data_IF_666725367424
#
_entry.id   IF_666725367424
#
_cell.length_a   1.000
_cell.length_b   1.000
_cell.length_c   1.000
_cell.angle_alpha   90.00
_cell.angle_beta   90.00
_cell.angle_gamma   90.00
#
_symmetry.space_group_name_H-M   'P 1'
#
loop_
_entity.id
_entity.type
_entity.pdbx_description
1 polymer ?
#
# COMPACT_ATOMS: atom_id res chain seq x y z
N UNK A 1 -33.75 7.62 29.69
CA UNK A 1 -32.27 7.45 29.08
C UNK A 1 -32.83 8.15 27.69
N UNK A 2 -31.46 8.64 27.10
CA UNK A 2 -31.86 9.42 26.18
C UNK A 2 -31.28 8.57 24.59
N UNK A 3 -32.36 8.60 24.00
CA UNK A 3 -32.58 7.48 22.67
C UNK A 3 -31.09 7.79 22.16
N UNK A 4 -30.44 6.29 21.83
CA UNK A 4 -28.83 6.04 20.95
C UNK A 4 -29.47 6.36 19.30
N UNK A 5 -29.13 7.55 18.63
CA UNK A 5 -29.46 7.74 17.19
C UNK A 5 -28.09 7.77 16.50
N UNK A 6 -28.51 7.32 15.02
CA UNK A 6 -26.90 7.31 14.45
C UNK A 6 -26.48 8.72 14.23
N UNK A 7 -27.29 9.65 13.94
CA UNK A 7 -26.54 11.02 14.29
C UNK A 7 -25.93 11.53 15.39
N UNK A 8 -26.06 10.88 16.64
CA UNK A 8 -25.52 11.46 17.78
C UNK A 8 -24.33 10.35 17.51
N UNK A 9 -24.12 9.04 17.16
CA UNK A 9 -22.65 8.24 17.21
C UNK A 9 -21.87 8.86 15.93
N UNK A 10 -22.41 9.23 14.99
CA UNK A 10 -21.70 9.77 13.64
C UNK A 10 -21.27 11.57 14.53
N UNK A 11 -22.05 12.33 15.71
CA UNK A 11 -21.22 13.33 16.31
C UNK A 11 -20.24 12.93 16.85
N UNK A 12 -20.27 12.20 17.80
CA UNK A 12 -19.20 11.47 18.67
C UNK A 12 -17.97 10.83 18.25
N UNK A 13 -17.89 9.91 16.64
CA UNK A 13 -16.81 9.61 16.04
C UNK A 13 -16.18 10.55 15.35
N UNK A 14 -16.96 12.36 15.35
CA UNK A 14 -16.36 13.14 14.55
C UNK A 14 -15.49 14.03 15.78
N UNK A 15 -15.32 13.36 17.00
CA UNK A 15 -14.76 14.18 17.93
C UNK A 15 -13.25 13.63 17.96
N UNK A 16 -13.18 12.05 17.14
CA UNK A 16 -12.06 11.48 17.38
C UNK A 16 -10.99 12.15 16.40
N UNK A 17 -10.17 12.40 16.63
CA UNK A 17 -8.81 12.86 15.29
C UNK A 17 -7.83 11.79 14.81
N UNK A 18 -8.03 11.06 14.09
CA UNK A 18 -6.93 9.87 13.49
C UNK A 18 -5.59 10.47 13.64
N UNK A 19 -5.07 10.02 14.03
CA UNK A 19 -3.26 10.24 14.49
C UNK A 19 -2.75 10.67 12.90
N UNK A 20 -2.74 9.65 11.74
CA UNK A 20 -2.09 9.57 10.90
C UNK A 20 -3.04 10.43 9.51
N UNK A 21 -4.32 10.87 9.74
CA UNK A 21 -4.88 11.55 8.71
C UNK A 21 -4.49 12.77 9.46
N UNK A 22 -4.43 13.16 10.27
CA UNK A 22 -4.50 14.55 11.00
C UNK A 22 -6.14 15.37 11.15
N UNK A 23 -7.38 14.17 10.66
CA UNK A 23 -8.50 14.55 10.83
C UNK A 23 -9.46 13.80 11.33
N UNK A 24 -10.51 13.94 11.15
CA UNK A 24 -11.85 13.21 12.34
C UNK A 24 -11.99 11.93 10.89
N UNK A 25 -12.49 10.72 11.17
CA UNK A 25 -13.13 9.83 10.26
C UNK A 25 -13.97 10.08 9.60
N UNK A 26 -15.38 10.89 9.95
CA UNK A 26 -16.65 10.93 8.98
C UNK A 26 -16.01 12.15 8.12
N UNK A 27 -15.07 12.75 8.49
CA UNK A 27 -14.77 14.49 7.47
C UNK A 27 -14.36 13.75 5.96
N UNK A 28 -13.40 12.35 6.68
CA UNK A 28 -13.17 11.89 5.77
C UNK A 28 -13.70 10.76 4.74
N UNK A 29 -14.66 10.18 5.22
CA UNK A 29 -15.16 9.44 4.72
C UNK A 29 -15.12 7.90 4.84
N UNK A 30 -14.16 8.16 6.02
CA UNK A 30 -13.53 6.70 6.52
C UNK A 30 -14.70 5.69 7.34
N UNK A 31 -15.82 6.19 7.93
CA UNK A 31 -16.95 5.81 8.56
C UNK A 31 -17.84 5.41 7.10
N UNK A 32 -18.12 3.95 6.86
CA UNK A 32 -19.03 3.67 5.76
C UNK A 32 -20.52 3.29 6.58
N UNK A 33 -20.61 2.74 7.57
CA UNK A 33 -21.55 2.15 7.92
C UNK A 33 -21.65 2.37 9.50
N UNK A 34 -23.03 2.81 10.32
CA UNK A 34 -23.56 2.77 11.31
C UNK A 34 -25.04 2.02 11.73
N UNK A 35 -24.79 1.03 12.73
CA UNK A 35 -25.82 0.61 12.78
C UNK A 35 -26.43 0.89 14.27
N UNK A 36 -27.44 0.81 14.51
CA UNK A 36 -28.13 0.94 16.23
C UNK A 36 -29.15 0.27 16.19
N UNK A 37 -29.29 -0.42 17.12
CA UNK A 37 -30.36 -1.25 17.57
C UNK A 37 -29.82 -1.44 19.22
N UNK A 38 -31.33 -0.60 19.44
CA UNK A 38 -31.57 -0.56 20.72
C UNK A 38 -30.21 0.75 21.59
N UNK A 39 -29.32 -0.15 22.36
CA UNK A 39 -28.67 0.12 23.12
C UNK A 39 -27.11 0.04 22.24
N UNK A 40 -27.36 -1.01 21.58
CA UNK A 40 -26.15 -1.31 20.68
C UNK A 40 -25.93 -1.09 19.41
N UNK A 41 -24.48 -0.54 19.32
CA UNK A 41 -24.16 0.32 18.08
C UNK A 41 -22.74 -0.47 17.50
N UNK A 42 -23.25 -0.64 15.96
CA UNK A 42 -22.17 -1.38 15.05
C UNK A 42 -21.94 -0.27 13.99
N UNK A 43 -20.04 -0.45 13.53
CA UNK A 43 -19.50 0.74 12.83
C UNK A 43 -18.64 -0.01 12.35
N UNK A 44 -18.56 -0.02 10.51
CA UNK A 44 -17.95 -0.12 10.16
C UNK A 44 -17.04 1.01 9.46
N UNK A 45 -15.39 1.12 9.55
CA UNK A 45 -14.67 1.94 8.97
C UNK A 45 -13.76 1.35 7.82
N UNK A 46 -13.44 2.14 6.97
CA UNK A 46 -12.63 1.48 6.10
C UNK A 46 -11.58 2.71 5.91
N UNK A 47 -10.44 2.46 6.06
CA UNK A 47 -9.09 3.20 5.77
C UNK A 47 -8.75 2.97 4.46
N UNK A 48 -8.31 4.22 3.60
CA UNK A 48 -7.52 4.37 2.12
C UNK A 48 -6.21 3.96 2.08
N UNK A 49 -5.47 3.66 3.26
CA UNK A 49 -3.80 3.09 3.58
C UNK A 49 -3.90 1.84 3.94
N UNK A 50 -2.85 1.70 3.71
CA UNK A 50 -2.22 -0.07 4.28
C UNK A 50 -1.87 0.16 5.88
N UNK A 51 -2.87 -0.21 6.88
CA UNK A 51 -2.30 -0.08 8.23
C UNK A 51 -3.34 -1.36 8.77
N UNK A 52 -2.48 -2.59 8.47
CA UNK A 52 -3.41 -3.32 9.35
C UNK A 52 -2.73 -3.95 10.84
N UNK A 53 -1.37 -3.24 11.18
CA UNK A 53 -0.96 -2.87 12.42
C UNK A 53 -2.14 -2.27 13.12
N UNK A 54 -2.48 -1.40 12.74
CA UNK A 54 -3.12 -0.05 13.60
C UNK A 54 -4.81 -0.86 13.89
N UNK A 55 -5.58 -1.51 12.94
CA UNK A 55 -6.78 -2.04 13.11
C UNK A 55 -7.17 -2.22 14.71
N UNK A 56 -6.38 -3.26 15.35
CA UNK A 56 -7.10 -3.29 16.42
C UNK A 56 -6.84 -2.24 17.52
N UNK A 57 -5.52 -1.56 17.35
CA UNK A 57 -5.70 -0.16 18.17
C UNK A 57 -6.77 0.98 17.87
N UNK A 58 -6.98 1.17 16.33
CA UNK A 58 -7.91 2.34 16.42
C UNK A 58 -9.72 1.56 16.82
N UNK A 59 -10.06 0.50 16.20
CA UNK A 59 -11.41 0.04 16.74
C UNK A 59 -11.10 -0.45 18.49
N UNK A 60 -10.38 -0.48 19.01
CA UNK A 60 -10.23 -0.26 20.27
C UNK A 60 -10.83 1.18 21.20
N UNK A 61 -9.85 1.94 20.18
CA UNK A 61 -10.20 3.59 21.00
C UNK A 61 -11.71 4.04 20.48
N UNK A 62 -11.84 3.59 19.27
CA UNK A 62 -13.42 4.06 18.93
C UNK A 62 -14.68 3.31 19.45
N UNK A 63 -14.34 1.94 19.98
CA UNK A 63 -15.13 1.25 21.04
C UNK A 63 -15.10 1.97 22.21
N UNK A 64 -13.93 2.02 23.27
CA UNK A 64 -13.95 2.88 24.04
C UNK A 64 -14.86 4.54 23.85
N UNK A 65 -14.84 5.21 23.45
CA UNK A 65 -15.37 6.55 22.10
C UNK A 65 -16.59 5.94 22.20
N UNK A 66 -17.24 5.26 22.09
CA UNK A 66 -18.73 5.18 21.29
C UNK A 66 -19.89 4.64 22.64
N UNK A 67 -18.67 3.58 23.75
CA UNK A 67 -19.39 3.20 25.06
C UNK A 67 -19.47 3.93 26.05
N UNK A 68 -18.42 5.01 26.08
CA UNK A 68 -18.87 6.78 26.83
C UNK A 68 -20.12 7.50 26.66
N UNK A 69 -20.77 7.16 25.15
CA UNK A 69 -21.87 7.53 25.05
C UNK A 69 -23.37 7.36 25.72
N UNK A 70 -24.52 8.12 26.41
CA UNK A 70 -25.06 7.73 27.51
C UNK A 70 -26.59 7.04 26.37
N UNK A 71 -26.41 6.08 26.93
CA UNK A 71 -27.52 5.04 25.95
C UNK A 71 -27.16 3.77 25.77
N UNK A 72 -25.59 4.17 25.31
CA UNK A 72 -25.53 2.41 24.54
C UNK A 72 -24.61 1.71 25.75
N UNK A 73 -24.84 0.63 25.62
CA UNK A 73 -24.39 -0.46 26.68
C UNK A 73 -23.59 -1.60 25.91
N UNK A 74 -23.41 -1.45 24.35
CA UNK A 74 -22.03 -2.00 23.63
C UNK A 74 -21.49 -1.75 22.39
N UNK A 75 -20.28 -1.28 22.01
CA UNK A 75 -20.22 -1.05 20.44
C UNK A 75 -19.44 -2.28 19.94
N UNK A 76 -19.23 -2.33 18.88
CA UNK A 76 -18.65 -3.16 17.62
C UNK A 76 -17.98 -2.59 16.53
N UNK A 77 -16.54 -2.46 16.62
CA UNK A 77 -16.26 -1.57 15.27
C UNK A 77 -15.39 -2.21 14.53
N UNK A 78 -15.98 -2.38 13.06
CA UNK A 78 -15.04 -3.36 12.17
C UNK A 78 -14.10 -2.20 11.40
N UNK A 79 -12.47 -2.50 11.73
CA UNK A 79 -11.77 -1.78 10.55
C UNK A 79 -11.53 -2.64 9.85
N UNK A 80 -11.20 -2.15 8.50
CA UNK A 80 -10.80 -2.71 7.28
C UNK A 80 -9.82 -1.47 6.42
N UNK A 81 -9.31 -2.21 5.44
CA UNK A 81 -8.23 -1.49 4.46
C UNK A 81 -9.07 -1.49 2.97
N UNK A 82 -9.28 -0.68 1.98
CA UNK A 82 -9.37 -0.50 0.93
C UNK A 82 -8.53 0.60 0.50
N UNK A 83 -7.90 -0.09 -0.57
CA UNK A 83 -6.57 0.86 -1.23
C UNK A 83 -7.46 1.44 -2.51
N UNK A 84 -8.00 2.30 -2.71
CA UNK A 84 -8.21 2.95 -4.55
C UNK A 84 -7.32 2.95 -5.13
N UNK A 85 -7.86 2.64 -6.85
CA UNK A 85 -6.97 2.37 -7.55
C UNK A 85 -6.59 4.37 -8.21
N UNK A 86 -6.29 4.84 -8.19
CA UNK A 86 -5.40 6.21 -8.91
C UNK A 86 -4.59 5.63 -10.34
N UNK A 87 -4.55 6.45 -11.37
CA UNK A 87 -4.09 6.95 -12.49
C UNK A 87 -3.16 7.39 -12.48
N UNK A 88 -1.89 6.92 -12.73
CA UNK A 88 -0.19 7.60 -12.34
C UNK A 88 -0.06 8.70 -13.30
N UNK A 89 -1.13 8.82 -14.70
CA UNK A 89 -1.06 9.60 -15.66
C UNK A 89 -2.00 9.76 -16.50
N UNK A 90 -2.95 10.87 -17.41
CA UNK A 90 -3.97 11.11 -18.26
C UNK A 90 -3.28 10.42 -19.44
N UNK A 91 -3.55 9.34 -20.09
CA UNK A 91 -3.69 8.89 -21.50
C UNK A 91 -2.30 7.30 -21.80
N UNK A 92 -1.46 7.56 -20.11
CA UNK A 92 -0.95 5.74 -19.84
C UNK A 92 -2.09 4.57 -19.96
N UNK A 93 -1.83 3.38 -20.00
CA UNK A 93 -2.65 2.66 -20.00
C UNK A 93 -2.57 1.97 -19.00
N UNK A 94 -3.78 2.11 -18.11
CA UNK A 94 -3.28 1.87 -16.72
C UNK A 94 -3.25 -0.19 -16.74
N UNK A 95 -1.95 -0.52 -15.58
CA UNK A 95 -2.54 -2.18 -15.47
C UNK A 95 -3.35 -2.39 -14.47
N UNK A 96 -3.94 -3.49 -14.81
CA UNK A 96 -5.40 -3.78 -14.07
C UNK A 96 -4.73 -4.22 -12.93
N UNK A 97 -3.65 -4.85 -12.99
CA UNK A 97 -3.34 -5.35 -11.68
C UNK A 97 -2.53 -4.75 -10.58
N UNK A 98 -2.23 -3.43 -11.24
CA UNK A 98 -1.41 -2.22 -10.12
C UNK A 98 -2.09 -1.01 -9.62
N UNK A 99 -2.91 -1.32 -8.45
CA UNK A 99 -3.64 0.17 -8.01
C UNK A 99 -2.84 1.30 -8.10
N UNK A 100 -1.44 1.38 -7.40
CA UNK A 100 -0.96 2.71 -7.10
C UNK A 100 0.59 2.13 -7.80
N UNK A 101 1.31 3.54 -8.53
CA UNK A 101 2.29 3.43 -8.82
C UNK A 101 3.21 4.56 -7.98
N UNK A 102 4.49 4.11 -7.02
CA UNK A 102 5.09 5.50 -6.87
C UNK A 102 6.69 5.33 -7.14
N UNK A 103 6.65 6.45 -7.83
CA UNK A 103 8.25 6.58 -8.58
C UNK A 103 9.18 7.04 -7.41
N UNK A 104 10.27 6.12 -7.04
CA UNK A 104 11.51 7.22 -5.83
C UNK A 104 12.53 7.30 -7.03
N UNK A 105 12.50 8.72 -7.28
CA UNK A 105 13.59 9.34 -8.06
C UNK A 105 14.38 10.28 -8.25
N UNK A 106 16.07 10.18 -8.20
CA UNK A 106 16.76 11.41 -7.45
C UNK A 106 17.67 12.29 -9.40
N UNK A 107 18.02 12.89 -9.27
CA UNK A 107 19.19 13.76 -10.31
C UNK A 107 20.15 13.59 -9.86
N UNK A 108 20.25 12.69 -8.57
CA UNK A 108 22.29 13.13 -8.21
C UNK A 108 22.14 11.69 -7.44
N UNK A 109 23.32 10.74 -7.78
CA UNK A 109 23.65 9.60 -7.12
C UNK A 109 24.29 9.75 -5.37
N UNK A 110 24.35 7.98 -5.36
CA UNK A 110 24.86 8.18 -4.12
C UNK A 110 23.56 8.79 -2.68
N UNK A 111 22.64 9.26 -2.68
CA UNK A 111 21.42 10.35 -1.98
C UNK A 111 20.62 9.28 -1.64
N UNK A 112 20.48 7.62 -1.33
CA UNK A 112 19.99 7.04 -1.22
C UNK A 112 18.65 6.37 -1.56
N UNK A 113 18.64 6.76 -2.80
CA UNK A 113 17.11 6.53 -3.55
C UNK A 113 16.66 5.05 -3.26
N UNK A 114 17.83 4.13 -3.62
CA UNK A 114 17.25 2.33 -3.84
C UNK A 114 17.17 2.17 -2.29
N UNK A 115 17.50 2.51 -1.17
CA UNK A 115 17.54 2.51 0.11
C UNK A 115 16.54 3.01 0.06
N UNK A 116 15.74 3.97 -0.02
CA UNK A 116 14.17 4.97 0.10
C UNK A 116 13.37 3.55 -0.29
N UNK A 117 13.28 3.37 -1.64
CA UNK A 117 12.44 2.65 -2.07
C UNK A 117 12.08 1.30 -1.67
N UNK A 118 13.27 0.62 -1.40
CA UNK A 118 13.27 -0.86 -0.65
C UNK A 118 12.43 -0.46 0.69
N UNK A 119 13.07 -0.05 1.25
CA UNK A 119 12.45 0.53 2.63
C UNK A 119 11.06 0.52 2.53
N UNK A 120 10.66 1.58 1.97
CA UNK A 120 9.36 2.16 1.59
C UNK A 120 8.85 0.71 1.37
N UNK A 121 8.78 0.27 0.59
CA UNK A 121 8.36 -1.08 -0.59
C UNK A 121 7.94 -2.27 0.85
N UNK A 122 9.28 -2.36 1.72
CA UNK A 122 9.05 -3.21 2.89
C UNK A 122 7.89 -3.19 4.08
N UNK A 123 8.20 -1.17 3.99
CA UNK A 123 7.30 -0.61 5.35
C UNK A 123 5.36 -0.67 4.84
N UNK A 124 5.36 -0.68 3.26
CA UNK A 124 4.01 -0.46 3.08
C UNK A 124 3.49 -2.12 2.65
N UNK A 125 4.55 -3.12 2.59
CA UNK A 125 3.92 -4.61 2.99
C UNK A 125 4.23 -5.33 4.12
N UNK A 126 4.48 -4.57 4.83
CA UNK A 126 4.57 -4.85 6.86
C UNK A 126 3.33 -4.60 7.19
N UNK A 127 2.37 -3.27 6.73
CA UNK A 127 0.76 -2.74 6.78
C UNK A 127 -0.14 -3.48 6.31
N UNK A 128 0.03 -4.50 5.31
CA UNK A 128 -0.30 -5.54 4.92
C UNK A 128 -0.61 -5.02 3.37
N UNK A 129 0.02 -4.34 2.94
CA UNK A 129 -0.04 -4.24 1.50
C UNK A 129 0.48 -4.85 0.57
N UNK A 130 -0.24 -5.15 -0.68
CA UNK A 130 0.88 -5.98 -1.94
C UNK A 130 1.34 -5.35 -2.49
N UNK A 131 3.09 -5.48 -2.35
CA UNK A 131 3.51 -4.42 -3.30
C UNK A 131 4.84 -5.33 -4.08
N UNK A 132 4.80 -4.56 -5.39
CA UNK A 132 6.36 -5.36 -6.29
C UNK A 132 7.25 -4.04 -6.02
N UNK A 133 8.47 -4.07 -6.44
CA UNK A 133 9.50 -3.12 -6.54
C UNK A 133 10.17 -3.74 -8.45
N UNK A 134 10.06 -2.45 -8.70
CA UNK A 134 10.32 -2.77 -10.46
C UNK A 134 11.75 -1.75 -10.21
N UNK A 135 13.05 -2.13 -10.65
CA UNK A 135 14.07 -1.81 -10.67
C UNK A 135 14.58 -1.03 -12.00
N UNK A 136 14.06 0.59 -12.04
CA UNK A 136 14.17 1.28 -13.06
C UNK A 136 15.64 1.13 -13.54
N UNK A 137 16.87 1.08 -12.67
CA UNK A 137 18.21 1.73 -12.61
C UNK A 137 19.16 0.87 -13.13
N UNK A 138 18.76 0.81 -14.60
CA UNK A 138 19.09 0.19 -15.97
C UNK A 138 20.83 0.00 -15.78
N UNK A 139 21.14 0.99 -15.80
CA UNK A 139 23.02 1.00 -15.26
C UNK A 139 23.82 0.93 -14.00
N UNK A 140 22.85 0.52 -13.43
CA UNK A 140 23.27 0.44 -11.65
C UNK A 140 22.01 -0.47 -11.02
N UNK A 141 22.14 -1.83 -10.93
CA UNK A 141 20.43 -2.69 -10.67
C UNK A 141 21.22 -2.76 -9.33
N UNK A 142 20.34 -2.23 -8.19
CA UNK A 142 20.68 -2.14 -6.98
C UNK A 142 20.08 -3.34 -6.23
N UNK A 143 18.66 -3.39 -6.26
CA UNK A 143 17.53 -4.33 -5.93
C UNK A 143 18.18 -6.12 -5.69
N UNK A 144 18.62 -6.74 -6.52
CA UNK A 144 18.57 -8.01 -6.41
C UNK A 144 19.71 -8.01 -4.71
N UNK A 145 20.66 -6.94 -4.73
CA UNK A 145 21.63 -6.94 -3.49
C UNK A 145 21.36 -6.89 -2.37
N UNK A 146 20.45 -5.39 -2.68
CA UNK A 146 19.95 -5.11 -1.42
C UNK A 146 18.40 -6.14 -0.78
N UNK A 147 17.96 -7.04 -1.62
CA UNK A 147 16.96 -8.04 -1.50
C UNK A 147 17.42 -8.94 -1.08
N UNK A 148 18.78 -9.30 -1.03
CA UNK A 148 19.38 -10.82 -0.74
C UNK A 148 19.10 -11.90 -1.98
N UNK A 149 18.39 -11.24 -3.00
CA UNK A 149 17.71 -12.60 -4.24
C UNK A 149 19.06 -12.66 -5.16
N UNK A 150 19.33 -13.76 -5.23
CA UNK A 150 19.91 -14.18 -6.61
C UNK A 150 19.40 -15.02 -7.45
N UNK A 151 20.19 -15.63 -8.65
CA UNK A 151 19.12 -16.25 -9.78
C UNK A 151 18.65 -15.61 -10.36
N UNK A 152 17.88 -16.73 -11.38
CA UNK A 152 17.33 -15.74 -12.68
C UNK A 152 15.81 -16.25 -12.76
N UNK A 153 14.99 -15.41 -12.96
CA UNK A 153 13.00 -15.59 -13.05
C UNK A 153 13.06 -16.65 -13.43
N UNK A 154 12.47 -17.39 -13.49
CA UNK A 154 11.61 -18.64 -13.68
C UNK A 154 10.68 -17.91 -14.84
N UNK A 155 10.31 -18.69 -16.43
CA UNK A 155 9.36 -18.85 -17.07
C UNK A 155 8.56 -20.23 -17.47
N UNK A 156 7.37 -19.54 -16.60
CA UNK A 156 6.52 -20.60 -16.88
C UNK A 156 5.54 -21.27 -18.48
N UNK A 157 5.98 -20.39 -19.08
CA UNK A 157 5.01 -20.43 -20.39
C UNK A 157 6.41 -19.92 -21.67
N UNK A 158 7.65 -19.67 -21.00
CA UNK A 158 8.32 -19.32 -22.29
C UNK A 158 8.47 -18.23 -22.71
N UNK A 159 7.38 -16.74 -22.07
CA UNK A 159 6.92 -16.01 -22.64
C UNK A 159 7.05 -14.55 -21.69
N UNK A 160 6.06 -14.95 -20.05
CA UNK A 160 6.49 -14.03 -19.23
C UNK A 160 7.34 -14.91 -18.24
N UNK A 161 7.82 -13.66 -17.42
CA UNK A 161 8.84 -14.02 -16.30
C UNK A 161 8.17 -13.66 -15.25
N UNK A 162 8.15 -14.98 -14.18
CA UNK A 162 7.73 -14.67 -13.17
C UNK A 162 8.65 -13.79 -11.78
N UNK A 163 8.07 -12.84 -11.11
CA UNK A 163 9.07 -12.41 -10.50
C UNK A 163 9.61 -12.84 -9.07
N UNK A 164 11.16 -12.44 -8.90
CA UNK A 164 11.52 -13.03 -8.16
C UNK A 164 10.79 -12.44 -6.25
N UNK A 165 11.02 -13.15 -5.17
CA UNK A 165 10.53 -13.15 -3.92
C UNK A 165 11.16 -12.63 -2.93
N UNK A 166 11.09 -11.92 -2.26
CA UNK A 166 11.64 -11.88 -1.11
C UNK A 166 10.88 -10.80 0.10
N UNK A 167 11.14 -11.05 1.31
CA UNK A 167 10.25 -10.94 2.26
C UNK A 167 8.88 -10.06 1.80
N UNK A 168 8.16 -10.94 1.12
CA UNK A 168 6.77 -11.18 0.99
C UNK A 168 6.98 -9.34 -0.57
N UNK A 169 7.87 -9.01 -1.04
CA UNK A 169 8.00 -8.09 -1.58
C UNK A 169 8.05 -8.89 -3.56
N UNK A 170 7.22 -8.34 -4.22
CA UNK A 170 7.40 -9.15 -5.50
C UNK A 170 9.05 -7.65 -6.23
N UNK A 171 9.72 -8.68 -6.50
CA UNK A 171 10.75 -7.91 -7.00
C UNK A 171 11.26 -8.21 -8.76
N UNK A 172 11.21 -7.46 -9.68
CA UNK A 172 11.79 -7.10 -10.96
C UNK A 172 13.15 -6.04 -10.67
N UNK A 173 14.48 -6.75 -11.51
CA UNK A 173 15.17 -6.53 -12.03
C UNK A 173 16.10 -6.38 -13.56
N UNK A 174 16.81 -5.51 -14.13
CA UNK A 174 17.38 -6.03 -14.76
C UNK A 174 18.65 -7.17 -14.08
N UNK A 175 18.99 -6.85 -13.07
CA UNK A 175 19.90 -7.18 -12.79
C UNK A 175 20.12 -9.29 -12.21
N UNK A 176 18.82 -9.09 -12.51
CA UNK A 176 18.57 -11.01 -12.64
C UNK A 176 19.25 -11.49 -13.58
N UNK A 177 18.99 -11.02 -14.83
CA UNK A 177 18.66 -11.13 -16.31
C UNK A 177 20.13 -11.18 -16.99
N UNK A 178 20.89 -10.10 -16.68
CA UNK A 178 22.36 -10.20 -16.99
C UNK A 178 23.29 -9.77 -15.36
N UNK A 179 24.51 -10.92 -16.23
CA UNK A 179 25.47 -11.08 -15.45
C UNK A 179 25.78 -9.46 -15.09
N UNK A 180 26.40 -9.57 -13.52
CA UNK A 180 27.41 -8.13 -13.12
C UNK A 180 28.47 -7.99 -14.06
N UNK A 181 29.74 -8.86 -14.43
CA UNK A 181 30.23 -8.95 -15.08
C UNK A 181 30.35 -9.02 -16.70
N UNK A 182 29.51 -8.73 -17.61
CA UNK A 182 29.05 -8.46 -19.12
C UNK A 182 28.94 -6.92 -19.10
N UNK A 183 29.67 -6.85 -20.20
CA UNK A 183 29.60 -5.08 -20.29
C UNK A 183 28.70 -5.01 -21.24
N UNK A 184 27.46 -4.60 -21.12
CA UNK A 184 26.15 -3.95 -21.72
C UNK A 184 26.52 -2.57 -22.21
N UNK A 185 26.42 -2.31 -23.75
CA UNK A 185 26.03 -1.13 -23.86
C UNK A 185 24.25 -0.72 -24.07
N UNK A 186 23.67 -0.52 -23.18
CA UNK A 186 22.72 0.30 -23.24
C UNK A 186 22.23 2.00 -24.00
N UNK A 187 21.38 1.49 -24.96
CA UNK A 187 21.05 3.14 -26.11
C UNK A 187 19.97 3.29 -25.32
N UNK A 188 19.35 4.52 -24.94
CA UNK A 188 17.67 4.88 -24.35
C UNK A 188 16.88 3.89 -25.23
N UNK A 189 16.68 4.00 -26.28
CA UNK A 189 15.55 2.75 -26.68
C UNK A 189 15.41 1.60 -26.14
N UNK A 190 16.93 1.16 -26.14
CA UNK A 190 16.85 -0.37 -25.51
C UNK A 190 16.67 0.07 -24.50
N UNK A 191 16.92 0.71 -23.24
CA UNK A 191 16.39 0.68 -21.78
C UNK A 191 14.85 1.04 -21.50
N UNK A 192 14.36 1.51 -22.45
CA UNK A 192 12.96 2.14 -22.45
C UNK A 192 12.24 0.70 -22.56
N UNK A 193 12.83 -0.22 -24.37
CA UNK A 193 12.03 -1.60 -24.08
C UNK A 193 12.30 -2.45 -23.31
N UNK A 194 13.43 -2.35 -22.42
CA UNK A 194 13.71 -3.18 -21.44
C UNK A 194 12.67 -3.15 -20.37
N UNK A 195 12.64 -1.70 -19.64
CA UNK A 195 11.66 -1.45 -18.40
C UNK A 195 10.35 -1.61 -19.10
N UNK A 196 9.79 -1.83 -20.04
CA UNK A 196 8.53 -1.91 -20.42
C UNK A 196 8.21 -3.36 -20.57
N UNK A 197 9.31 -4.08 -20.79
CA UNK A 197 9.03 -5.96 -20.85
C UNK A 197 9.11 -5.99 -19.18
N UNK A 198 10.05 -5.34 -18.39
CA UNK A 198 10.15 -5.79 -17.48
C UNK A 198 8.68 -6.07 -16.17
N UNK A 199 8.17 -4.62 -17.05
CA UNK A 199 6.82 -4.05 -16.07
C UNK A 199 5.67 -5.31 -16.68
N UNK A 200 5.54 -5.48 -18.00
CA UNK A 200 4.58 -6.18 -18.50
C UNK A 200 4.23 -7.27 -18.62
N UNK A 201 5.50 -8.07 -19.00
CA UNK A 201 5.60 -9.67 -19.24
C UNK A 201 6.29 -10.22 -17.67
#
# INVERSE_FOLDING_TARGET
MAEVTQARIEEQLATYIDPYLERDLVSTKSVKDIKVDGDKVEVSVVLGFPASGYHEELAGKLKALLESVDGVSSATVNVSTKIAAHAAQKGVKHIDAIKNIIAVASGKGGVGKSTTAVNLALALSAEGANVGILDADIYGPSQPRMLGVAGKPESVDGKTLEPMNSYHLQAMSIGFLVDEETPMIWRGPMVTQALQQLLND
#
